data_IF_233153969007
#
_entry.id   IF_233153969007
#
_cell.length_a   1.000
_cell.length_b   1.000
_cell.length_c   1.000
_cell.angle_alpha   90.00
_cell.angle_beta   90.00
_cell.angle_gamma   90.00
#
_symmetry.space_group_name_H-M   'P 1'
#
loop_
_entity.id
_entity.type
_entity.pdbx_description
1 polymer ?
#
# COMPACT_ATOMS: atom_id res chain seq x y z
N UNK A 1 -4.13 20.87 24.25
CA UNK A 1 -2.33 21.32 24.05
C UNK A 1 -2.12 21.28 22.97
N UNK A 2 -1.16 22.33 22.30
CA UNK A 2 -0.24 22.28 20.66
C UNK A 2 -0.30 21.54 20.85
N UNK A 3 -0.18 20.81 19.70
CA UNK A 3 1.23 19.75 19.07
C UNK A 3 2.67 20.29 18.90
N UNK A 4 3.36 19.73 19.70
CA UNK A 4 5.36 20.11 19.37
C UNK A 4 5.59 19.74 18.04
N UNK A 5 6.88 20.42 17.53
CA UNK A 5 7.46 20.36 16.48
C UNK A 5 7.85 18.79 16.01
N UNK A 6 8.32 18.36 17.06
CA UNK A 6 8.46 16.94 17.00
C UNK A 6 7.63 16.19 16.42
N UNK A 7 6.32 16.41 17.59
CA UNK A 7 5.24 15.70 17.26
C UNK A 7 4.93 15.65 15.74
N UNK A 8 4.36 17.03 15.03
CA UNK A 8 4.62 17.05 13.84
C UNK A 8 5.62 16.30 12.41
N UNK A 9 6.90 16.60 12.86
CA UNK A 9 7.63 16.14 12.11
C UNK A 9 7.30 14.36 12.22
N UNK A 10 7.05 13.74 13.30
CA UNK A 10 7.11 12.35 13.84
C UNK A 10 5.81 12.15 12.74
N UNK A 11 4.77 12.84 12.94
CA UNK A 11 2.91 12.34 12.15
C UNK A 11 3.51 12.59 10.79
N UNK A 12 3.97 13.34 10.23
CA UNK A 12 4.54 13.37 8.94
C UNK A 12 5.35 12.16 8.47
N UNK A 13 6.22 11.99 9.10
CA UNK A 13 6.89 10.97 8.74
C UNK A 13 6.33 9.60 8.51
N UNK A 14 5.19 9.54 9.46
CA UNK A 14 4.19 8.45 9.58
C UNK A 14 3.24 8.27 8.77
N UNK A 15 2.76 9.43 8.26
CA UNK A 15 2.08 9.32 7.40
C UNK A 15 2.64 9.11 5.91
N UNK A 16 3.60 9.80 5.57
CA UNK A 16 4.07 9.81 4.41
C UNK A 16 5.95 9.70 3.99
N UNK A 17 6.58 9.82 5.28
CA UNK A 17 7.77 9.46 5.38
C UNK A 17 8.78 10.88 5.06
N UNK A 18 8.04 12.21 5.31
CA UNK A 18 9.11 12.92 5.16
C UNK A 18 8.69 13.74 6.40
N UNK A 19 10.10 14.54 7.11
CA UNK A 19 9.79 15.31 8.31
C UNK A 19 9.34 16.95 7.66
N UNK A 20 9.77 17.28 6.52
CA UNK A 20 8.96 18.53 6.08
C UNK A 20 7.62 18.25 5.35
N UNK A 21 6.84 19.15 5.47
CA UNK A 21 5.86 19.72 4.67
C UNK A 21 5.57 19.08 3.04
N UNK A 22 6.41 17.80 2.67
CA UNK A 22 6.67 17.52 1.40
C UNK A 22 6.46 16.35 0.77
N UNK A 23 5.33 16.26 0.35
CA UNK A 23 4.72 14.94 -0.30
C UNK A 23 5.57 14.87 -1.28
N UNK A 24 6.59 13.75 -1.94
CA UNK A 24 7.25 13.16 -2.76
C UNK A 24 6.15 11.71 -3.07
N UNK A 25 5.78 11.22 -4.07
CA UNK A 25 5.11 10.16 -4.59
C UNK A 25 6.02 9.03 -4.61
N UNK A 26 5.55 7.83 -4.80
CA UNK A 26 6.40 6.90 -5.12
C UNK A 26 6.86 5.51 -3.78
N UNK A 27 7.85 4.83 -4.49
CA UNK A 27 7.75 3.42 -3.29
C UNK A 27 8.87 3.91 -2.42
N UNK A 28 8.42 4.18 -1.14
CA UNK A 28 9.71 4.64 0.18
C UNK A 28 10.58 3.93 0.58
N UNK A 29 10.24 2.81 0.64
CA UNK A 29 11.82 1.61 0.54
C UNK A 29 12.77 1.89 -0.28
N UNK A 30 12.90 2.62 -1.54
CA UNK A 30 13.70 2.88 -2.35
C UNK A 30 14.46 4.19 -1.96
N UNK A 31 13.62 5.40 -1.20
CA UNK A 31 14.24 6.44 -0.32
C UNK A 31 15.65 6.32 0.23
N UNK A 32 16.16 5.45 0.41
CA UNK A 32 16.79 4.92 1.49
C UNK A 32 16.62 5.47 2.90
N UNK A 33 15.70 5.48 3.88
CA UNK A 33 15.52 5.53 4.94
C UNK A 33 16.82 5.04 5.86
N UNK A 34 17.29 4.34 5.61
CA UNK A 34 18.50 3.89 6.47
C UNK A 34 19.91 4.37 6.12
N UNK A 35 19.60 5.13 5.30
CA UNK A 35 20.70 6.93 5.55
C UNK A 35 21.44 7.21 6.83
N UNK A 36 22.22 7.32 7.23
CA UNK A 36 22.91 7.65 8.34
C UNK A 36 22.23 9.15 8.82
N UNK A 37 22.21 9.43 8.05
CA UNK A 37 21.77 11.32 8.21
C UNK A 37 20.41 11.12 8.82
N UNK A 38 19.36 10.40 8.04
CA UNK A 38 17.93 10.21 8.07
C UNK A 38 17.41 9.53 9.60
N UNK A 39 18.52 8.63 9.60
CA UNK A 39 18.14 7.68 10.60
C UNK A 39 18.66 8.57 12.01
N UNK A 40 19.78 9.41 11.99
CA UNK A 40 19.63 10.22 13.35
C UNK A 40 18.63 11.64 13.32
N UNK A 41 18.18 11.76 12.55
CA UNK A 41 17.58 12.96 12.34
C UNK A 41 15.95 12.01 13.22
N UNK A 42 15.19 11.13 12.72
CA UNK A 42 14.43 10.36 13.18
C UNK A 42 14.61 10.34 14.70
N UNK A 43 15.75 9.44 15.00
CA UNK A 43 16.61 9.42 16.14
C UNK A 43 16.03 10.67 17.46
N UNK A 44 16.71 11.73 16.60
CA UNK A 44 16.62 13.29 17.27
C UNK A 44 14.85 13.36 17.44
N UNK A 45 14.25 12.94 17.01
CA UNK A 45 12.96 14.04 16.98
C UNK A 45 12.02 12.10 17.65
N UNK A 46 12.59 11.19 17.96
CA UNK A 46 12.22 10.12 18.76
C UNK A 46 12.09 10.22 19.95
N UNK A 47 13.78 11.05 20.66
CA UNK A 47 13.98 11.23 21.46
C UNK A 47 13.53 12.73 22.47
N UNK A 48 13.28 14.06 21.58
CA UNK A 48 12.26 15.00 21.52
C UNK A 48 10.89 14.66 22.77
N UNK A 49 10.31 13.71 21.81
CA UNK A 49 8.87 13.39 22.12
C UNK A 49 8.66 12.69 23.68
N UNK A 50 8.17 12.81 24.45
CA UNK A 50 7.85 12.15 25.50
C UNK A 50 7.14 10.87 25.76
N UNK A 51 7.73 9.75 26.36
CA UNK A 51 8.02 8.34 25.86
C UNK A 51 6.17 8.10 25.99
N UNK A 52 5.03 8.53 26.84
CA UNK A 52 4.14 7.95 26.95
C UNK A 52 3.46 8.85 25.20
N UNK A 53 3.56 9.33 25.01
CA UNK A 53 2.75 10.52 23.84
C UNK A 53 3.54 9.43 22.33
N UNK A 54 4.70 9.16 22.67
CA UNK A 54 5.35 8.55 21.45
C UNK A 54 4.48 7.78 21.01
N UNK A 55 3.81 6.79 21.93
CA UNK A 55 3.93 5.37 21.57
C UNK A 55 2.33 5.39 21.14
N UNK A 56 1.21 6.61 22.01
CA UNK A 56 -0.37 7.20 21.29
C UNK A 56 -0.27 7.66 20.35
N UNK A 57 0.60 8.42 19.83
CA UNK A 57 0.53 9.29 18.32
C UNK A 57 0.71 7.57 17.32
N UNK A 58 1.76 6.70 17.63
CA UNK A 58 1.86 5.44 16.74
C UNK A 58 0.64 4.63 16.62
N UNK A 59 0.21 4.39 17.70
CA UNK A 59 -1.36 3.48 18.13
C UNK A 59 -2.14 4.29 17.42
N UNK A 60 -2.43 5.52 17.25
CA UNK A 60 -3.51 6.27 16.86
C UNK A 60 -3.23 6.13 15.44
N UNK A 61 -2.17 6.75 15.00
CA UNK A 61 -2.17 6.40 13.55
C UNK A 61 -2.23 4.91 12.75
N UNK A 62 -2.00 3.96 13.25
CA UNK A 62 -2.06 2.42 13.44
C UNK A 62 -3.37 2.28 13.18
N UNK A 63 -4.17 2.31 14.43
CA UNK A 63 -5.58 2.12 14.49
C UNK A 63 -6.72 3.01 13.26
N UNK A 64 -6.45 4.47 13.24
CA UNK A 64 -7.20 5.07 12.36
C UNK A 64 -6.97 4.94 10.92
N UNK A 65 -5.83 3.59 10.69
CA UNK A 65 -5.05 3.47 9.52
C UNK A 65 -5.09 4.88 8.64
N UNK A 66 -4.04 5.54 9.15
CA UNK A 66 -4.42 6.78 8.73
C UNK A 66 -2.69 7.11 7.68
N UNK A 67 -1.70 6.12 8.13
CA UNK A 67 -0.51 6.00 7.20
C UNK A 67 -1.24 5.76 5.82
N UNK A 68 -0.16 6.52 4.58
CA UNK A 68 -0.29 5.73 3.19
C UNK A 68 0.81 5.12 3.31
N UNK A 69 1.49 4.73 4.27
CA UNK A 69 2.67 3.72 3.94
C UNK A 69 2.76 2.89 5.48
N UNK A 70 1.72 2.09 5.40
CA UNK A 70 1.70 1.62 7.62
C UNK A 70 3.67 0.63 7.55
N UNK A 71 4.11 0.32 6.20
CA UNK A 71 5.12 0.06 6.71
C UNK A 71 6.21 0.97 7.10
N UNK A 72 6.24 1.83 7.23
CA UNK A 72 6.40 3.18 8.12
C UNK A 72 6.58 2.98 9.56
N UNK A 73 5.04 2.45 10.20
CA UNK A 73 4.84 2.71 11.16
C UNK A 73 6.12 1.54 11.92
N UNK A 74 5.88 0.30 11.31
CA UNK A 74 7.01 -0.66 11.68
C UNK A 74 8.25 -0.16 11.94
N UNK A 75 8.49 0.76 10.62
CA UNK A 75 10.02 1.36 10.81
C UNK A 75 10.82 1.85 11.90
N UNK A 76 9.81 2.80 12.37
CA UNK A 76 9.45 3.81 13.65
C UNK A 76 10.14 3.32 14.77
N UNK A 77 8.61 2.02 14.59
CA UNK A 77 8.72 0.87 16.12
C UNK A 77 10.38 0.51 16.06
N UNK A 78 10.77 -0.06 14.74
CA UNK A 78 11.75 -0.44 15.33
C UNK A 78 12.85 0.27 15.52
N UNK A 79 13.21 1.26 15.52
CA UNK A 79 13.90 2.69 15.86
C UNK A 79 13.50 2.56 17.13
N UNK A 80 12.44 2.86 17.53
CA UNK A 80 12.08 3.01 19.38
C UNK A 80 12.80 1.48 19.72
N UNK A 81 12.63 0.47 19.47
CA UNK A 81 13.04 -0.54 20.08
C UNK A 81 14.70 -0.82 20.06
N UNK A 82 15.18 -0.33 19.48
CA UNK A 82 16.62 0.18 19.36
C UNK A 82 17.06 1.05 20.65
N UNK A 83 16.80 1.88 21.14
CA UNK A 83 16.51 2.09 22.20
C UNK A 83 16.67 1.49 23.78
N UNK A 84 17.04 1.36 24.77
CA UNK A 84 17.00 0.37 25.77
C UNK A 84 15.88 0.72 26.84
N UNK A 85 15.69 2.24 26.74
CA UNK A 85 14.28 2.77 27.54
C UNK A 85 13.13 2.39 26.90
N UNK A 86 13.48 2.38 25.46
CA UNK A 86 11.92 2.54 24.22
C UNK A 86 11.57 1.36 24.15
N UNK A 87 12.41 0.08 24.27
CA UNK A 87 12.59 -1.04 23.97
C UNK A 87 11.27 -1.85 24.63
N UNK A 88 10.93 -1.85 26.06
CA UNK A 88 10.11 -2.49 26.02
C UNK A 88 8.47 -2.41 25.83
N UNK A 89 8.51 -1.09 25.86
CA UNK A 89 7.29 -0.66 24.92
C UNK A 89 6.89 -0.61 23.63
N UNK A 90 7.92 -0.75 23.04
CA UNK A 90 8.10 -0.63 21.29
C UNK A 90 7.76 -2.35 21.35
N UNK A 91 8.43 -3.35 21.92
CA UNK A 91 8.41 -4.50 21.57
C UNK A 91 6.49 -4.84 21.60
N UNK A 92 6.10 -4.56 23.11
CA UNK A 92 4.39 -4.31 23.38
C UNK A 92 3.95 -3.72 22.21
N UNK A 93 3.63 -2.61 21.87
CA UNK A 93 3.07 -2.10 20.77
C UNK A 93 3.76 -2.68 19.40
N UNK A 94 4.80 -3.85 18.91
CA UNK A 94 4.68 -4.52 18.27
C UNK A 94 4.24 -5.68 17.82
N UNK A 95 3.65 -6.49 19.02
CA UNK A 95 2.88 -7.50 19.42
C UNK A 95 1.08 -7.30 19.41
N UNK A 96 1.20 -6.04 19.68
CA UNK A 96 -0.28 -5.02 19.09
C UNK A 96 -0.54 -5.06 17.81
N UNK A 97 0.32 -4.52 16.90
CA UNK A 97 0.23 -4.41 15.59
C UNK A 97 0.47 -5.09 14.50
N UNK A 98 1.42 -6.15 14.82
CA UNK A 98 1.58 -7.76 14.15
C UNK A 98 1.21 -8.37 13.93
N UNK A 99 -0.35 -8.27 13.54
CA UNK A 99 -1.00 -9.51 13.64
C UNK A 99 -0.82 -10.24 12.42
N UNK A 100 -0.32 -9.59 11.06
CA UNK A 100 -0.60 -10.66 9.83
C UNK A 100 1.27 -10.79 9.63
N UNK A 101 1.21 -11.89 9.36
CA UNK A 101 2.91 -12.30 8.97
C UNK A 101 3.86 -11.47 8.55
N UNK A 102 3.27 -10.46 6.96
CA UNK A 102 3.87 -9.73 6.56
C UNK A 102 4.62 -8.50 7.22
N UNK A 103 3.54 -7.85 8.27
CA UNK A 103 3.95 -7.00 9.12
C UNK A 103 4.88 -7.87 10.30
N UNK A 104 4.73 -8.94 11.34
CA UNK A 104 5.72 -9.71 11.45
C UNK A 104 7.22 -9.47 11.08
N UNK A 105 7.27 -9.79 9.74
CA UNK A 105 7.88 -10.48 8.89
C UNK A 105 8.72 -9.15 8.76
N UNK A 106 8.13 -8.31 8.17
CA UNK A 106 8.74 -6.43 8.05
C UNK A 106 9.45 -5.85 8.80
N UNK A 107 8.39 -6.07 10.08
CA UNK A 107 9.33 -5.57 11.18
C UNK A 107 10.77 -6.13 12.00
N UNK A 108 11.41 -7.43 11.39
CA UNK A 108 12.19 -8.32 12.07
C UNK A 108 13.23 -7.68 10.79
N UNK A 109 12.56 -7.18 9.19
CA UNK A 109 13.67 -6.66 8.20
C UNK A 109 14.11 -5.55 8.78
N UNK A 110 13.23 -4.53 9.17
CA UNK A 110 13.51 -2.94 9.87
C UNK A 110 14.81 -3.01 10.82
N UNK A 111 14.48 -4.03 11.97
CA UNK A 111 15.17 -4.57 13.27
C UNK A 111 16.60 -4.78 12.85
N UNK A 112 16.59 -5.34 11.51
CA UNK A 112 18.10 -5.43 11.11
C UNK A 112 18.31 -5.00 10.33
N UNK A 113 17.88 -4.26 9.66
CA UNK A 113 18.54 -3.33 8.38
C UNK A 113 19.72 -2.31 8.59
N UNK A 114 19.36 -2.09 9.86
CA UNK A 114 20.34 -1.10 10.28
C UNK A 114 20.61 -1.14 11.95
N UNK A 115 22.07 -0.53 12.30
CA UNK A 115 23.12 -0.75 13.07
C UNK A 115 22.56 0.84 13.99
N UNK A 116 22.55 0.17 15.48
CA UNK A 116 22.52 -0.99 16.10
C UNK A 116 21.58 -1.86 15.60
N UNK A 117 21.52 -3.29 15.59
CA UNK A 117 20.48 -4.14 15.10
C UNK A 117 19.97 -4.35 16.55
N UNK A 118 18.88 -4.27 16.33
CA UNK A 118 17.95 -4.90 18.17
C UNK A 118 18.23 -6.20 18.22
N UNK A 119 18.99 -6.80 19.59
CA UNK A 119 19.16 -7.66 20.29
C UNK A 119 18.42 -8.88 20.33
N UNK A 120 19.17 -10.31 20.15
CA UNK A 120 18.43 -11.10 20.29
C UNK A 120 18.07 -11.55 21.85
N UNK A 121 18.11 -10.80 22.78
CA UNK A 121 17.80 -11.03 24.08
C UNK A 121 16.84 -11.76 24.35
N UNK A 122 16.42 -11.61 25.84
CA UNK A 122 14.99 -12.12 26.70
C UNK A 122 13.66 -11.40 25.62
N UNK A 123 13.80 -10.29 26.31
CA UNK A 123 12.46 -9.95 25.99
C UNK A 123 11.93 -9.86 23.71
N UNK A 124 13.06 -9.68 23.54
CA UNK A 124 12.86 -10.01 21.40
C UNK A 124 12.48 -11.52 21.51
N UNK A 125 13.26 -12.95 22.40
CA UNK A 125 13.11 -13.99 22.31
C UNK A 125 11.81 -13.83 22.27
N UNK A 126 11.09 -13.21 23.88
CA UNK A 126 9.71 -13.51 24.40
C UNK A 126 8.71 -12.77 22.99
N UNK A 127 8.87 -11.46 22.47
CA UNK A 127 8.42 -10.98 21.48
C UNK A 127 7.72 -11.87 20.56
N UNK A 128 9.20 -12.84 19.81
CA UNK A 128 8.67 -13.86 18.87
C UNK A 128 8.13 -15.43 19.22
N UNK A 129 8.37 -15.86 20.35
CA UNK A 129 7.97 -17.11 20.89
C UNK A 129 6.72 -16.69 20.95
N UNK A 130 6.13 -15.44 21.57
CA UNK A 130 4.40 -14.96 21.81
C UNK A 130 3.69 -14.94 20.38
N UNK A 131 4.20 -14.75 19.67
CA UNK A 131 3.66 -14.37 18.24
C UNK A 131 3.72 -15.93 17.68
N UNK A 132 4.11 -16.64 17.91
CA UNK A 132 3.80 -17.91 17.35
C UNK A 132 2.93 -18.88 18.16
N UNK A 133 3.25 -18.84 19.45
CA UNK A 133 2.46 -19.84 20.73
C UNK A 133 0.94 -19.44 20.95
N UNK A 134 0.76 -17.77 20.94
CA UNK A 134 -0.60 -17.47 21.35
C UNK A 134 -1.83 -17.74 20.22
N UNK A 135 -1.32 -18.02 19.19
CA UNK A 135 -2.59 -18.05 17.87
C UNK A 135 -2.73 -19.57 18.15
N UNK A 136 -3.90 -19.71 17.43
CA UNK A 136 -4.45 -20.93 17.04
C UNK A 136 -3.82 -21.56 16.11
N UNK A 137 -3.73 -22.74 16.03
CA UNK A 137 -2.39 -23.85 15.31
C UNK A 137 -2.78 -23.91 13.87
N UNK A 138 -3.74 -24.18 13.90
CA UNK A 138 -4.57 -24.07 12.34
C UNK A 138 -4.60 -22.26 11.35
N UNK A 139 -5.39 -21.63 12.28
CA UNK A 139 -4.88 -20.11 11.93
C UNK A 139 -3.59 -19.51 11.57
N UNK A 140 -2.48 -20.26 13.01
CA UNK A 140 -1.19 -20.17 12.29
C UNK A 140 -0.51 -20.50 10.67
N UNK A 141 -0.97 -22.03 10.99
CA UNK A 141 -0.74 -22.87 9.54
C UNK A 141 -1.51 -21.94 8.35
N UNK A 142 -2.38 -21.20 8.11
CA UNK A 142 -3.01 -20.58 7.28
C UNK A 142 -2.07 -19.41 7.12
N UNK A 143 -1.58 -18.64 8.05
CA UNK A 143 -1.50 -17.44 7.37
C UNK A 143 0.61 -17.64 7.13
N UNK A 144 1.40 -18.87 7.81
CA UNK A 144 2.24 -19.29 7.25
C UNK A 144 2.78 -19.58 5.86
N UNK A 145 1.42 -20.55 5.63
CA UNK A 145 0.50 -20.64 4.48
C UNK A 145 0.67 -20.07 3.37
N UNK A 146 -0.07 -18.74 3.65
CA UNK A 146 -0.37 -18.01 2.80
C UNK A 146 1.19 -17.07 2.58
N UNK A 147 1.99 -16.70 3.58
CA UNK A 147 2.58 -16.03 3.75
C UNK A 147 3.94 -16.65 3.99
N UNK A 148 4.72 -17.48 3.58
CA UNK A 148 5.80 -18.20 3.97
C UNK A 148 7.57 -17.65 4.12
N UNK A 149 7.40 -16.48 3.56
CA UNK A 149 8.47 -15.24 3.40
C UNK A 149 7.57 -13.98 3.36
N UNK A 150 8.46 -12.54 3.67
CA UNK A 150 8.23 -11.49 3.25
C UNK A 150 9.65 -10.30 3.28
N UNK A 151 9.77 -10.05 1.80
CA UNK A 151 10.58 -8.54 2.28
C UNK A 151 12.09 -9.00 2.39
N UNK A 152 12.63 -10.97 1.86
CA UNK A 152 13.70 -11.24 2.71
C UNK A 152 13.57 -12.32 3.79
N UNK A 153 12.96 -11.89 4.51
CA UNK A 153 12.72 -12.84 5.73
C UNK A 153 12.20 -14.29 5.95
N UNK A 154 12.13 -15.14 6.46
CA UNK A 154 11.47 -16.00 6.31
C UNK A 154 11.35 -16.25 7.97
N UNK A 155 9.91 -16.95 8.22
CA UNK A 155 9.63 -17.74 9.51
C UNK A 155 10.66 -18.64 10.14
N UNK A 156 11.24 -19.70 9.08
CA UNK A 156 12.46 -20.29 9.67
C UNK A 156 13.44 -19.77 10.48
N UNK A 157 13.44 -18.55 9.89
CA UNK A 157 15.05 -17.72 10.65
C UNK A 157 15.07 -17.29 11.88
N UNK A 158 13.36 -16.78 11.93
CA UNK A 158 12.70 -16.30 13.58
C UNK A 158 12.60 -17.15 14.22
N UNK A 159 12.11 -18.09 13.65
CA UNK A 159 11.85 -20.00 15.25
C UNK A 159 13.71 -19.96 15.52
N UNK A 160 14.86 -20.17 14.61
CA UNK A 160 16.20 -20.13 14.38
C UNK A 160 16.30 -19.38 15.72
N UNK A 161 15.83 -17.56 15.70
CA UNK A 161 16.88 -16.70 16.24
C UNK A 161 16.07 -17.32 18.21
N UNK A 162 14.32 -17.42 17.95
CA UNK A 162 13.93 -17.24 19.51
C UNK A 162 14.12 -18.79 19.68
N UNK A 163 14.40 -19.74 19.62
CA UNK A 163 14.59 -21.04 20.02
C UNK A 163 13.32 -21.87 20.66
N UNK A 164 12.27 -21.28 19.33
CA UNK A 164 10.69 -22.10 19.77
C UNK A 164 10.35 -22.93 19.98
N UNK A 165 9.80 -23.70 20.79
CA UNK A 165 9.11 -25.07 20.87
C UNK A 165 7.82 -24.93 21.82
N UNK A 166 7.31 -25.87 21.16
CA UNK A 166 5.58 -25.89 21.66
C UNK A 166 5.48 -27.73 22.33
N UNK A 167 5.23 -27.78 23.37
CA UNK A 167 4.25 -29.04 24.14
C UNK A 167 2.97 -29.50 23.40
N UNK A 168 2.10 -28.81 22.45
CA UNK A 168 1.02 -28.49 21.84
C UNK A 168 1.50 -29.41 20.12
N UNK A 169 1.14 -30.51 19.73
CA UNK A 169 1.81 -31.13 18.64
C UNK A 169 1.43 -30.55 17.18
N UNK A 170 -0.22 -29.92 17.17
CA UNK A 170 -0.79 -29.05 16.32
C UNK A 170 0.64 -27.85 16.26
N UNK A 171 0.54 -27.11 16.61
CA UNK A 171 1.47 -25.69 17.05
C UNK A 171 3.16 -26.32 16.31
N UNK A 172 3.32 -27.25 17.12
CA UNK A 172 5.20 -27.71 16.65
C UNK A 172 5.36 -28.42 15.84
N UNK A 173 3.99 -29.36 15.06
CA UNK A 173 3.87 -29.41 13.32
C UNK A 173 3.94 -28.23 12.40
N UNK A 174 3.54 -26.70 12.88
CA UNK A 174 3.63 -26.16 12.50
C UNK A 174 4.96 -25.52 11.93
N UNK A 175 5.62 -25.43 13.28
CA UNK A 175 7.16 -24.81 13.87
C UNK A 175 8.16 -25.78 12.81
N UNK A 176 8.06 -27.35 12.85
CA UNK A 176 8.67 -28.21 12.17
C UNK A 176 8.30 -27.75 10.80
N UNK A 177 7.51 -27.50 10.10
CA UNK A 177 7.21 -27.32 8.59
C UNK A 177 8.26 -26.08 8.09
N UNK A 178 7.94 -25.18 9.05
CA UNK A 178 8.77 -24.06 8.76
C UNK A 178 10.08 -24.14 8.81
N UNK A 179 10.47 -24.60 9.43
CA UNK A 179 11.84 -25.13 9.87
C UNK A 179 12.55 -25.90 8.53
N UNK A 180 11.92 -27.26 8.67
CA UNK A 180 11.94 -28.24 8.31
C UNK A 180 11.89 -28.97 6.97
N UNK A 181 10.70 -28.05 7.09
CA UNK A 181 9.65 -28.77 5.73
C UNK A 181 8.71 -29.93 5.59
N UNK A 182 7.89 -30.17 4.75
CA UNK A 182 6.54 -30.95 4.83
C UNK A 182 7.03 -32.06 5.47
N UNK A 183 8.00 -32.89 4.55
CA UNK A 183 8.49 -34.38 4.68
C UNK A 183 8.81 -34.51 6.73
N UNK A 184 9.64 -33.65 7.34
CA UNK A 184 9.94 -34.02 8.27
C UNK A 184 8.59 -33.93 9.11
N UNK A 185 7.54 -32.78 8.89
CA UNK A 185 6.41 -32.53 9.45
C UNK A 185 5.22 -33.85 10.00
N UNK A 186 5.47 -34.19 8.36
CA UNK A 186 4.29 -35.24 8.25
C UNK A 186 5.11 -36.78 8.71
N UNK A 187 6.23 -37.43 9.00
CA UNK A 187 7.12 -37.71 9.47
C UNK A 187 7.06 -38.15 11.17
N UNK A 188 6.92 -36.78 11.81
CA UNK A 188 6.75 -36.67 12.83
C UNK A 188 5.73 -36.43 13.89
N UNK A 189 4.55 -36.10 13.12
CA UNK A 189 3.43 -35.78 13.59
C UNK A 189 1.98 -36.61 12.35
N UNK A 190 2.32 -36.96 11.34
CA UNK A 190 1.42 -37.38 10.41
C UNK A 190 0.21 -38.32 10.95
N UNK A 191 0.63 -39.07 12.45
CA UNK A 191 -0.42 -39.75 12.83
C UNK A 191 -0.59 -39.65 14.26
N UNK A 192 -0.29 -37.78 14.47
CA UNK A 192 -0.72 -37.54 15.86
C UNK A 192 -2.40 -36.98 15.69
N UNK A 193 -3.70 -37.33 16.32
CA UNK A 193 -4.41 -37.16 16.16
C UNK A 193 -5.22 -35.43 16.25
N UNK A 194 -4.49 -34.84 17.50
CA UNK A 194 -4.02 -33.55 17.55
C UNK A 194 -3.50 -32.51 16.23
N UNK A 195 -2.48 -33.12 15.52
CA UNK A 195 -1.88 -32.30 14.30
C UNK A 195 -2.85 -32.46 13.04
N UNK A 196 -3.48 -33.92 12.95
CA UNK A 196 -4.00 -34.15 11.88
C UNK A 196 -4.38 -33.20 10.48
N UNK A 197 -5.09 -32.33 11.45
CA UNK A 197 -6.09 -30.89 10.72
C UNK A 197 -4.93 -30.25 10.24
N UNK A 198 -3.89 -29.75 10.94
CA UNK A 198 -2.25 -28.90 10.41
C UNK A 198 -1.55 -29.29 9.63
N UNK A 199 -1.39 -30.96 9.92
CA UNK A 199 -0.56 -31.76 8.85
C UNK A 199 -1.54 -31.70 7.42
N UNK A 200 -2.72 -32.21 7.59
CA UNK A 200 -3.52 -31.78 6.34
C UNK A 200 -3.74 -30.95 5.75
N UNK A 201 -3.82 -29.67 6.39
CA UNK A 201 -3.45 -28.38 5.60
C UNK A 201 -2.46 -28.13 4.81
N UNK A 202 -1.15 -28.09 5.68
CA UNK A 202 -0.09 -27.80 4.96
C UNK A 202 0.57 -28.77 4.30
N UNK A 203 0.45 -30.18 4.45
CA UNK A 203 0.75 -31.42 3.18
C UNK A 203 0.13 -30.59 2.25
N UNK A 204 -1.34 -30.10 2.07
CA UNK A 204 -2.02 -29.96 0.31
C UNK A 204 -1.59 -28.81 -0.06
N UNK A 205 -1.27 -28.05 1.05
CA UNK A 205 -0.70 -26.44 0.53
C UNK A 205 0.61 -26.73 -0.30
N UNK A 206 1.89 -27.09 0.36
CA UNK A 206 3.04 -28.11 -0.06
C UNK A 206 2.73 -28.67 -1.28
N UNK A 207 1.57 -29.67 -1.47
CA UNK A 207 1.73 -30.45 -2.94
C UNK A 207 0.92 -29.58 -3.96
N UNK A 208 -0.02 -28.47 -3.53
CA UNK A 208 -0.75 -27.76 -4.50
C UNK A 208 0.60 -26.28 -5.42
N UNK A 209 1.49 -26.14 -4.36
CA UNK A 209 2.43 -25.51 -5.59
C UNK A 209 3.25 -26.01 -6.34
N UNK A 210 3.56 -27.37 -5.90
CA UNK A 210 3.85 -28.40 -6.90
C UNK A 210 2.80 -28.75 -8.24
N UNK A 211 1.57 -29.24 -7.79
CA UNK A 211 0.77 -29.57 -8.90
C UNK A 211 0.49 -28.63 -9.96
N UNK A 212 0.72 -29.37 -11.29
CA UNK A 212 0.97 -28.66 -12.71
C UNK A 212 -0.86 -29.36 -13.29
N UNK A 213 -1.47 -29.88 -12.72
CA UNK A 213 -2.91 -30.24 -12.86
C UNK A 213 -3.95 -29.23 -12.76
N UNK A 214 -4.66 -28.60 -13.91
CA UNK A 214 -5.81 -27.55 -13.43
C UNK A 214 -7.02 -27.77 -12.91
N UNK A 215 -7.35 -28.94 -13.09
CA UNK A 215 -8.62 -29.62 -12.15
C UNK A 215 -8.33 -30.05 -10.96
N UNK A 216 -7.49 -30.15 -10.57
CA UNK A 216 -6.98 -30.59 -8.92
C UNK A 216 -6.49 -29.55 -8.40
N UNK A 217 -5.37 -28.82 -8.91
CA UNK A 217 -6.05 -27.42 -8.30
C UNK A 217 -6.92 -26.36 -7.99
N UNK A 218 -8.13 -26.19 -9.05
CA UNK A 218 -8.86 -25.44 -8.70
C UNK A 218 -9.94 -26.40 -6.98
N UNK A 219 -9.95 -27.85 -7.28
CA UNK A 219 -10.72 -28.58 -6.30
C UNK A 219 -9.85 -28.02 -5.16
N UNK A 220 -8.68 -27.89 -4.92
CA UNK A 220 -7.69 -27.23 -3.86
C UNK A 220 -8.11 -25.34 -3.57
N UNK A 221 -7.63 -25.10 -4.45
CA UNK A 221 -8.61 -23.57 -4.05
C UNK A 221 -9.80 -23.73 -3.83
N UNK A 222 -11.26 -24.34 -3.95
CA UNK A 222 -12.55 -24.14 -3.53
C UNK A 222 -12.63 -24.93 -2.31
N UNK A 223 -11.70 -26.06 -2.25
CA UNK A 223 -11.57 -26.52 -0.31
C UNK A 223 -10.95 -26.36 0.33
N UNK A 224 -9.83 -25.33 0.35
CA UNK A 224 -9.26 -24.75 1.07
C UNK A 224 -8.97 -23.37 1.38
N UNK A 225 -9.81 -22.58 0.63
CA UNK A 225 -10.14 -21.26 -0.05
C UNK A 225 -9.04 -20.37 -0.58
N UNK A 226 -7.84 -20.80 -1.08
CA UNK A 226 -6.72 -20.41 -1.04
C UNK A 226 -6.74 -19.32 -1.99
N UNK A 227 -5.76 -17.93 -1.60
CA UNK A 227 -5.86 -17.21 -2.38
C UNK A 227 -4.51 -16.76 -3.42
N UNK A 228 -4.67 -15.68 -4.19
CA UNK A 228 -3.53 -15.56 -5.06
C UNK A 228 -2.39 -15.75 -4.35
N UNK A 229 -2.25 -15.10 -3.19
CA UNK A 229 -0.75 -15.21 -2.99
C UNK A 229 -0.32 -17.01 -2.17
N UNK A 230 -1.16 -17.67 -2.24
CA UNK A 230 -0.64 -19.46 -2.76
C UNK A 230 0.17 -19.92 -4.02
N UNK A 231 -0.60 -19.27 -5.04
CA UNK A 231 0.32 -19.30 -6.53
C UNK A 231 1.82 -19.66 -6.68
N UNK A 232 1.80 -20.14 -7.90
CA UNK A 232 2.99 -20.23 -8.34
C UNK A 232 2.80 -19.57 -9.99
N UNK A 233 4.26 -19.26 -10.84
CA UNK A 233 4.45 -19.04 -12.00
C UNK A 233 3.41 -19.77 -13.05
N UNK A 234 2.66 -20.82 -12.71
CA UNK A 234 2.46 -21.82 -13.53
C UNK A 234 1.38 -21.50 -13.58
N UNK A 235 0.84 -21.62 -12.20
CA UNK A 235 -0.76 -21.37 -11.88
C UNK A 235 -1.00 -20.16 -12.53
N UNK A 236 -0.74 -19.17 -12.29
CA UNK A 236 -0.52 -17.46 -12.64
C UNK A 236 -1.26 -17.70 -14.16
N UNK A 237 -0.18 -18.24 -15.24
CA UNK A 237 -1.44 -18.60 -16.57
C UNK A 237 -2.19 -19.25 -17.08
N UNK A 238 -3.34 -19.80 -15.70
CA UNK A 238 -3.73 -20.81 -16.17
C UNK A 238 -5.34 -20.26 -16.10
N UNK A 239 -6.11 -19.97 -17.26
CA UNK A 239 -7.17 -19.44 -17.06
C UNK A 239 -8.39 -20.09 -15.90
N UNK A 240 -8.68 -21.02 -15.77
CA UNK A 240 -9.24 -21.70 -15.16
C UNK A 240 -9.20 -21.58 -13.89
N UNK A 241 -7.96 -21.31 -13.66
CA UNK A 241 -7.47 -20.93 -11.98
C UNK A 241 -7.91 -19.91 -11.90
N UNK A 242 -7.80 -18.70 -12.38
CA UNK A 242 -8.49 -17.39 -12.13
C UNK A 242 -9.88 -17.24 -11.68
N UNK A 243 -10.68 -18.43 -12.51
CA UNK A 243 -12.25 -17.68 -12.51
C UNK A 243 -12.11 -19.06 -10.99
N UNK A 244 -11.62 -19.76 -10.45
CA UNK A 244 -11.85 -20.18 -9.56
C UNK A 244 -11.70 -19.04 -8.13
N UNK A 245 -10.56 -18.39 -8.66
CA UNK A 245 -10.14 -17.67 -7.22
C UNK A 245 -10.99 -16.18 -7.45
N UNK A 246 -11.27 -16.29 -8.38
CA UNK A 246 -12.23 -14.31 -8.69
C UNK A 246 -13.66 -14.15 -7.65
N UNK A 247 -14.34 -16.25 -7.77
CA UNK A 247 -15.63 -15.58 -7.16
C UNK A 247 -15.18 -15.40 -5.45
N UNK A 248 -14.54 -15.19 -5.15
CA UNK A 248 -13.92 -14.74 -3.58
C UNK A 248 -12.86 -13.58 -2.98
N UNK A 249 -12.21 -13.27 -4.31
CA UNK A 249 -11.07 -12.29 -4.60
C UNK A 249 -11.82 -10.65 -4.38
N UNK A 250 -10.90 -9.95 -3.15
CA UNK A 250 -11.05 -8.51 -2.98
C UNK A 250 -10.92 -7.89 -4.22
N UNK A 251 -11.84 -7.10 -3.97
CA UNK A 251 -11.71 -5.84 -5.48
C UNK A 251 -10.12 -5.14 -5.49
N UNK A 252 -9.59 -5.25 -4.67
CA UNK A 252 -8.35 -4.22 -4.54
C UNK A 252 -7.16 -5.27 -4.61
N UNK A 253 -7.09 -6.70 -4.44
CA UNK A 253 -5.86 -7.57 -4.82
C UNK A 253 -6.69 -7.31 -6.66
N UNK A 254 -8.04 -7.87 -7.15
CA UNK A 254 -8.51 -7.76 -8.77
C UNK A 254 -7.28 -6.52 -9.23
N UNK A 255 -7.28 -5.77 -8.46
CA UNK A 255 -7.00 -4.05 -9.42
C UNK A 255 -5.03 -4.52 -9.40
N UNK A 256 -4.64 -5.35 -7.82
CA UNK A 256 -3.80 -5.33 -8.36
C UNK A 256 -2.96 -6.41 -9.58
N UNK A 257 -3.39 -7.64 -10.05
CA UNK A 257 -3.53 -8.18 -10.95
C UNK A 257 -4.21 -8.25 -12.57
N UNK A 258 -4.91 -7.11 -12.57
CA UNK A 258 -5.64 -6.71 -13.45
C UNK A 258 -4.90 -6.28 -15.00
N UNK A 259 -3.23 -5.94 -14.69
CA UNK A 259 -2.40 -5.63 -15.89
C UNK A 259 -1.94 -6.86 -15.89
N UNK A 260 -1.57 -7.95 -15.17
CA UNK A 260 -1.05 -8.89 -15.27
C UNK A 260 -2.37 -10.02 -16.15
N UNK A 261 -3.18 -9.96 -15.95
CA UNK A 261 -4.67 -10.44 -16.76
C UNK A 261 -4.29 -10.19 -18.26
N UNK A 262 -4.38 -8.95 -18.24
CA UNK A 262 -4.17 -8.63 -19.60
C UNK A 262 -2.99 -8.56 -20.62
N UNK A 263 -1.96 -8.58 -19.95
CA UNK A 263 -0.38 -9.67 -20.16
C UNK A 263 -0.38 -10.62 -20.41
N UNK A 264 -1.06 -11.69 -19.64
CA UNK A 264 -1.67 -12.90 -20.33
C UNK A 264 -2.47 -13.54 -21.01
N UNK A 265 -3.52 -12.18 -21.67
CA UNK A 265 -4.36 -12.32 -22.95
C UNK A 265 -5.84 -13.18 -22.11
N UNK A 266 -5.87 -13.18 -21.01
CA UNK A 266 -7.07 -14.05 -19.88
C UNK A 266 -8.48 -13.44 -20.95
N UNK A 267 -8.61 -12.47 -20.81
CA UNK A 267 -9.41 -11.39 -21.63
C UNK A 267 -10.25 -12.10 -22.68
N UNK A 268 -9.54 -13.01 -23.06
CA UNK A 268 -10.17 -13.42 -24.75
C UNK A 268 -9.71 -14.62 -25.26
N UNK A 269 -10.53 -15.12 -26.25
CA UNK A 269 -10.92 -16.78 -26.32
C UNK A 269 -10.86 -16.15 -28.24
N UNK A 270 -9.80 -16.75 -28.47
CA UNK A 270 -8.94 -16.49 -29.85
C UNK A 270 -8.97 -15.06 -30.60
N UNK A 271 -9.65 -14.48 -31.35
CA UNK A 271 -10.05 -13.29 -31.90
C UNK A 271 -11.16 -12.72 -30.93
N UNK A 272 -11.91 -13.08 -30.46
CA UNK A 272 -12.78 -12.84 -29.97
C UNK A 272 -12.51 -12.48 -28.06
N UNK A 273 -13.83 -11.45 -27.16
CA UNK A 273 -13.68 -11.92 -25.88
C UNK A 273 -13.65 -12.74 -25.64
N UNK A 274 -13.41 -13.16 -24.28
CA UNK A 274 -13.91 -14.10 -23.37
C UNK A 274 -14.65 -14.30 -22.71
N UNK A 275 -16.15 -14.26 -22.83
CA UNK A 275 -17.40 -13.52 -22.13
C UNK A 275 -17.16 -14.29 -20.30
N UNK A 276 -17.11 -15.46 -20.54
CA UNK A 276 -16.87 -16.20 -18.88
C UNK A 276 -15.98 -15.25 -18.14
N UNK A 277 -14.66 -14.97 -18.62
CA UNK A 277 -13.54 -14.49 -17.77
C UNK A 277 -13.88 -12.93 -17.74
N UNK A 278 -14.64 -12.30 -18.88
CA UNK A 278 -15.02 -11.02 -18.08
C UNK A 278 -16.13 -11.00 -17.50
N UNK A 279 -17.23 -11.81 -17.41
CA UNK A 279 -17.86 -11.53 -16.55
C UNK A 279 -17.37 -11.93 -14.87
N UNK A 280 -16.26 -13.25 -14.93
CA UNK A 280 -16.07 -13.23 -13.76
C UNK A 280 -15.54 -11.59 -13.59
N UNK A 281 -14.57 -11.17 -14.12
CA UNK A 281 -13.89 -10.41 -13.48
C UNK A 281 -14.73 -8.78 -13.23
N UNK A 282 -15.89 -8.83 -14.01
CA UNK A 282 -16.87 -7.65 -13.84
C UNK A 282 -17.83 -7.99 -12.49
N UNK A 283 -18.12 -9.07 -12.14
CA UNK A 283 -18.28 -9.40 -10.70
C UNK A 283 -17.85 -8.64 -9.79
N UNK A 284 -16.66 -9.47 -9.82
CA UNK A 284 -15.88 -8.56 -8.76
C UNK A 284 -15.69 -7.43 -8.84
N UNK A 285 -15.41 -6.39 -9.59
CA UNK A 285 -15.64 -5.26 -9.84
C UNK A 285 -17.01 -4.34 -9.31
N UNK A 286 -17.84 -5.23 -9.48
CA UNK A 286 -19.26 -4.41 -8.62
C UNK A 286 -19.51 -4.69 -7.21
N UNK A 287 -19.06 -5.71 -6.92
CA UNK A 287 -19.35 -5.94 -5.36
C UNK A 287 -19.30 -5.16 -4.35
N UNK A 288 -20.22 -4.62 -4.37
CA UNK A 288 -20.22 -3.81 -3.06
C UNK A 288 -19.85 -4.23 -1.77
N UNK A 289 -19.99 -5.26 -1.22
CA UNK A 289 -19.49 -5.38 0.36
C UNK A 289 -17.88 -5.13 0.27
N UNK A 290 -16.92 -5.76 -0.87
CA UNK A 290 -15.90 -5.63 -1.45
C UNK A 290 -15.27 -4.10 -1.33
N UNK A 291 -16.39 -3.35 -1.97
CA UNK A 291 -15.82 -2.05 -1.98
C UNK A 291 -15.52 -1.23 -0.59
N UNK A 292 -16.73 -1.41 -0.02
CA UNK A 292 -16.99 -1.01 1.24
C UNK A 292 -15.94 -1.83 2.25
N UNK A 293 -15.37 -2.71 2.22
CA UNK A 293 -14.63 -3.10 3.19
C UNK A 293 -13.06 -3.19 3.21
N UNK A 294 -12.77 -2.64 2.14
CA UNK A 294 -10.68 -2.59 1.37
C UNK A 294 -10.78 -1.15 1.77
N UNK A 295 -11.67 -0.27 2.03
CA UNK A 295 -11.78 1.01 1.92
C UNK A 295 -11.03 2.14 0.69
N UNK A 296 -11.25 1.38 -0.56
CA UNK A 296 -10.57 1.60 -1.79
C UNK A 296 -10.88 2.86 -2.09
N UNK A 297 -10.31 3.95 -2.78
CA UNK A 297 -9.66 4.84 -2.91
C UNK A 297 -9.99 5.17 -4.47
N UNK A 298 -11.21 6.39 -4.60
CA UNK A 298 -11.17 6.61 -6.41
C UNK A 298 -10.14 6.89 -7.11
N UNK A 299 -9.13 7.48 -6.36
CA UNK A 299 -7.76 7.80 -6.75
C UNK A 299 -6.88 6.70 -7.37
N UNK A 300 -7.19 4.98 -7.03
CA UNK A 300 -6.35 4.39 -7.09
C UNK A 300 -7.18 3.63 -8.21
N UNK A 301 -8.65 3.81 -8.38
CA UNK A 301 -8.81 2.32 -9.74
C UNK A 301 -9.04 3.40 -11.10
N UNK A 302 -8.80 4.95 -10.57
CA UNK A 302 -8.54 5.78 -11.60
C UNK A 302 -6.89 5.82 -11.98
N UNK A 303 -6.15 5.49 -11.61
CA UNK A 303 -4.83 5.13 -12.00
C UNK A 303 -4.97 3.64 -12.71
N UNK A 304 -5.77 2.85 -12.74
CA UNK A 304 -5.39 1.39 -12.74
C UNK A 304 -6.48 1.83 -14.22
N UNK A 305 -7.54 2.34 -14.63
CA UNK A 305 -8.24 2.78 -15.63
C UNK A 305 -7.72 3.07 -16.93
N UNK A 306 -6.86 4.77 -16.35
CA UNK A 306 -5.64 4.75 -17.20
C UNK A 306 -4.44 4.12 -17.91
N UNK A 307 -4.22 2.94 -16.83
CA UNK A 307 -3.13 2.51 -17.14
C UNK A 307 -3.80 1.26 -18.29
N UNK A 308 -4.68 0.60 -18.26
CA UNK A 308 -5.49 -0.27 -18.63
C UNK A 308 -6.10 0.28 -20.11
N UNK A 309 -6.58 1.44 -20.37
CA UNK A 309 -6.67 1.98 -21.63
C UNK A 309 -5.52 2.46 -22.70
N UNK A 310 -4.27 2.93 -21.53
CA UNK A 310 -3.28 3.59 -22.47
C UNK A 310 -2.17 3.47 -22.30
N UNK A 311 -1.80 2.26 -21.34
CA UNK A 311 -0.17 1.17 -21.59
C UNK A 311 -0.37 0.75 -22.81
N UNK A 312 -1.24 0.05 -23.40
CA UNK A 312 -0.79 -0.55 -25.18
C UNK A 312 -0.45 -0.32 -25.96
N UNK A 313 -1.17 1.34 -26.23
CA UNK A 313 -0.53 2.38 -26.91
C UNK A 313 0.44 3.13 -26.45
N UNK A 314 1.07 3.20 -25.48
CA UNK A 314 2.37 3.71 -24.98
C UNK A 314 3.15 2.93 -24.98
N UNK A 315 3.11 1.85 -25.03
CA UNK A 315 4.26 0.51 -25.25
C UNK A 315 4.56 -0.04 -26.44
N UNK A 316 3.61 0.84 -27.55
CA UNK A 316 3.79 0.78 -28.92
C UNK A 316 5.04 2.22 -29.08
N UNK A 317 3.98 3.00 -28.97
CA UNK A 317 5.14 4.18 -28.99
C UNK A 317 6.56 3.94 -28.87
N UNK A 318 6.85 3.61 -27.48
CA UNK A 318 8.06 3.62 -27.36
C UNK A 318 8.91 2.48 -27.89
N UNK A 319 8.24 1.25 -28.38
CA UNK A 319 8.78 0.35 -29.16
C UNK A 319 9.41 0.56 -31.08
N UNK A 320 8.16 1.29 -31.26
CA UNK A 320 8.58 2.06 -32.13
C UNK A 320 10.12 2.99 -32.48
N UNK A 321 9.72 3.72 -31.28
CA UNK A 321 11.33 4.68 -30.91
C UNK A 321 12.55 3.79 -30.69
N UNK A 322 12.60 3.15 -30.02
CA UNK A 322 13.41 2.37 -29.50
C UNK A 322 14.19 0.91 -31.10
N UNK A 323 13.70 0.93 -32.20
CA UNK A 323 13.69 0.72 -33.29
C UNK A 323 14.06 -1.35 -32.72
N UNK A 324 13.19 -1.47 -31.61
CA UNK A 324 13.54 -2.94 -30.44
C UNK A 324 12.70 -3.71 -31.30
N UNK A 325 11.58 -3.54 -32.05
CA UNK A 325 10.93 -4.60 -32.52
C UNK A 325 9.71 -4.74 -33.28
N UNK A 326 9.39 -5.45 -34.50
CA UNK A 326 7.79 -5.03 -35.51
C UNK A 326 6.67 -4.53 -34.15
N UNK A 327 6.55 -3.19 -34.72
CA UNK A 327 5.39 -2.71 -33.47
C UNK A 327 3.89 -4.02 -33.58
N UNK A 328 4.23 -4.55 -32.94
CA UNK A 328 2.46 -5.38 -32.79
C UNK A 328 1.12 -4.29 -32.72
N UNK A 329 0.23 -4.46 -32.96
CA UNK A 329 -1.00 -3.62 -32.73
C UNK A 329 -1.46 -4.03 -31.97
N UNK A 330 -1.50 -2.84 -30.78
CA UNK A 330 -2.01 -2.54 -29.25
C UNK A 330 -3.12 -3.94 -29.00
N UNK A 331 -3.26 -4.58 -27.55
CA UNK A 331 -4.61 -5.37 -27.94
C UNK A 331 -5.42 -4.25 -27.56
N UNK A 332 -6.26 -4.53 -27.99
CA UNK A 332 -7.86 -3.90 -28.02
C UNK A 332 -8.62 -4.15 -26.52
N UNK A 333 -9.24 -2.81 -26.24
CA UNK A 333 -9.68 -2.32 -24.73
C UNK A 333 -11.16 -2.97 -24.89
N UNK A 334 -11.51 -3.78 -23.95
CA UNK A 334 -12.80 -3.67 -23.43
C UNK A 334 -13.54 -2.39 -23.13
N UNK A 335 -14.55 -2.36 -24.08
CA UNK A 335 -15.43 -1.12 -23.21
C UNK A 335 -16.24 -1.94 -22.15
N UNK A 336 -16.80 -2.69 -21.63
CA UNK A 336 -17.49 -3.33 -20.80
C UNK A 336 -16.41 -3.31 -19.59
N UNK A 337 -15.04 -3.56 -19.68
CA UNK A 337 -14.35 -3.66 -18.38
C UNK A 337 -14.26 -2.02 -18.27
N UNK A 338 -14.18 -0.97 -19.21
CA UNK A 338 -13.91 0.13 -18.85
C UNK A 338 -14.85 1.19 -17.86
N UNK A 339 -15.93 0.12 -18.22
CA UNK A 339 -17.69 0.95 -17.93
C UNK A 339 -17.84 0.23 -16.65
N UNK A 340 -17.18 -0.90 -16.47
CA UNK A 340 -17.52 -1.58 -14.79
C UNK A 340 -16.28 -0.72 -13.96
N UNK A 341 -14.73 -0.18 -14.22
CA UNK A 341 -13.73 0.24 -13.76
C UNK A 341 -14.84 1.87 -13.37
N UNK A 342 -15.12 2.47 -14.64
CA UNK A 342 -15.67 3.92 -14.13
C UNK A 342 -16.91 3.72 -13.31
N UNK A 343 -17.98 2.29 -13.03
CA UNK A 343 -18.63 2.49 -11.94
C UNK A 343 -18.01 2.52 -10.39
N UNK A 344 -16.78 1.41 -10.82
CA UNK A 344 -16.20 1.65 -9.37
C UNK A 344 -15.83 2.95 -9.20
N UNK A 345 -14.87 3.45 -10.23
CA UNK A 345 -14.55 4.87 -9.43
C UNK A 345 -15.89 5.48 -9.00
N UNK A 346 -16.72 5.61 -9.07
CA UNK A 346 -17.98 6.28 -8.70
C UNK A 346 -18.86 5.92 -7.52
N UNK A 347 -18.48 4.12 -7.25
CA UNK A 347 -18.82 3.89 -5.87
C UNK A 347 -17.85 3.74 -4.98
N UNK A 348 -16.56 4.26 -5.24
CA UNK A 348 -15.57 4.55 -4.06
C UNK A 348 -15.38 5.91 -3.51
N UNK A 349 -16.22 6.45 -4.40
CA UNK A 349 -16.57 8.06 -3.49
C UNK A 349 -17.35 8.10 -2.16
N UNK A 350 -18.15 6.94 -1.85
CA UNK A 350 -18.75 6.70 -0.81
C UNK A 350 -18.16 6.18 0.41
N UNK A 351 -16.69 5.75 0.12
CA UNK A 351 -15.42 5.69 1.25
C UNK A 351 -14.59 6.95 1.16
N UNK A 352 -14.85 7.63 0.93
CA UNK A 352 -14.06 9.63 1.23
C UNK A 352 -14.88 9.92 2.22
N UNK A 353 -14.25 9.98 3.54
CA UNK A 353 -14.90 11.27 4.10
C UNK A 353 -14.37 12.06 4.16
N UNK A 354 -16.05 13.20 3.76
CA UNK A 354 -16.06 14.93 3.68
C UNK A 354 -15.32 15.25 4.76
N UNK A 355 -14.23 16.36 4.36
CA UNK A 355 -13.34 17.24 5.38
C UNK A 355 -14.65 18.65 5.88
N UNK A 356 -15.47 18.65 5.35
CA UNK A 356 -16.74 20.17 5.92
C UNK A 356 -15.82 21.06 5.40
N UNK A 357 -14.71 21.47 5.09
CA UNK A 357 -14.02 22.53 4.77
C UNK A 357 -14.18 23.38 3.19
N UNK A 358 -14.61 24.58 2.90
CA UNK A 358 -14.19 24.83 1.28
C UNK A 358 -13.08 25.15 0.98
N UNK A 359 -13.00 24.86 0.09
CA UNK A 359 -11.91 24.37 -1.26
C UNK A 359 -11.91 25.17 -2.50
N UNK A 360 -10.83 25.89 -2.63
CA UNK A 360 -10.91 26.60 -3.97
C UNK A 360 -9.26 25.89 -4.55
N UNK A 361 -9.93 24.91 -5.84
CA UNK A 361 -8.77 24.22 -6.49
C UNK A 361 -8.33 25.01 -7.76
N UNK A 362 -7.57 25.29 -8.06
CA UNK A 362 -6.94 26.01 -8.71
C UNK A 362 -6.11 24.96 -9.73
N UNK A 363 -6.46 25.18 -11.35
CA UNK A 363 -5.63 24.06 -12.26
C UNK A 363 -4.90 25.10 -12.72
N UNK A 364 -3.27 24.84 -13.14
CA UNK A 364 -2.90 25.53 -13.99
C UNK A 364 -2.28 24.27 -15.41
N UNK A 365 -3.32 24.97 -16.72
CA UNK A 365 -3.16 24.13 -17.47
C UNK A 365 -2.48 24.09 -19.16
N UNK A 366 -1.06 24.76 -18.86
CA UNK A 366 -0.61 25.63 -19.55
C UNK A 366 0.30 24.10 -20.58
N UNK A 367 0.81 23.53 -19.33
CA UNK A 367 1.76 22.38 -20.27
C UNK A 367 1.10 20.66 -19.76
N UNK A 368 0.53 20.64 -18.75
CA UNK A 368 -0.22 19.68 -18.50
C UNK A 368 -0.60 18.50 -19.79
N UNK A 369 -0.94 18.82 -20.69
CA UNK A 369 -1.56 17.82 -22.35
C UNK A 369 -0.25 17.56 -22.68
N UNK A 370 0.95 17.96 -22.23
CA UNK A 370 2.67 17.83 -23.19
C UNK A 370 3.61 16.75 -22.31
N UNK A 371 2.91 16.20 -20.88
CA UNK A 371 3.69 15.98 -20.00
C UNK A 371 3.42 14.60 -19.48
N UNK A 372 3.54 13.51 -18.76
CA UNK A 372 3.16 12.11 -18.54
C UNK A 372 3.18 12.43 -16.50
N UNK A 373 2.76 11.76 -15.74
CA UNK A 373 3.12 11.91 -14.84
C UNK A 373 4.49 11.54 -14.24
N UNK A 374 5.72 11.73 -13.02
CA UNK A 374 6.14 10.87 -12.52
C UNK A 374 6.08 9.66 -12.03
N UNK A 375 6.63 8.81 -12.13
CA UNK A 375 6.02 7.49 -11.47
C UNK A 375 4.38 6.54 -12.27
N UNK A 376 4.08 7.16 -13.21
CA UNK A 376 2.53 7.02 -13.47
C UNK A 376 2.44 7.13 -15.33
N UNK A 377 3.57 6.44 -15.52
CA UNK A 377 3.90 6.17 -17.00
C UNK A 377 2.94 6.74 -18.06
N UNK A 378 1.68 5.58 -17.59
CA UNK A 378 0.41 6.14 -18.74
C UNK A 378 -0.64 7.02 -18.69
N UNK A 379 -0.46 7.76 -17.56
CA UNK A 379 -1.28 8.72 -17.22
C UNK A 379 -0.53 10.40 -17.77
N UNK A 380 -1.56 11.15 -18.25
CA UNK A 380 -0.99 12.37 -18.56
C UNK A 380 -1.22 13.54 -17.08
N UNK A 381 -0.14 14.14 -17.10
CA UNK A 381 -0.76 15.07 -15.71
C UNK A 381 -2.04 16.10 -15.79
N UNK A 382 -2.30 16.25 -17.03
CA UNK A 382 -3.91 16.28 -17.35
C UNK A 382 -5.13 16.23 -16.69
N UNK A 383 -4.71 14.66 -16.76
CA UNK A 383 -5.88 13.46 -16.43
C UNK A 383 -5.44 13.69 -14.56
N UNK A 384 -4.44 13.52 -14.48
CA UNK A 384 -4.36 13.61 -13.07
C UNK A 384 -5.04 14.79 -12.06
N UNK A 385 -4.51 16.35 -12.94
CA UNK A 385 -5.02 17.27 -12.00
C UNK A 385 -7.08 16.92 -11.98
N UNK A 386 -7.71 16.78 -13.99
CA UNK A 386 -8.70 16.44 -13.41
C UNK A 386 -9.40 15.49 -12.55
N UNK A 387 -8.43 14.20 -12.05
CA UNK A 387 -9.21 13.85 -11.46
C UNK A 387 -9.11 14.13 -9.74
N UNK A 388 -8.10 15.08 -9.66
CA UNK A 388 -7.60 15.69 -7.99
C UNK A 388 -8.67 16.42 -8.06
N UNK A 389 -9.44 17.21 -9.33
CA UNK A 389 -10.40 18.18 -8.78
C UNK A 389 -11.61 18.14 -9.31
N UNK A 390 -11.87 17.15 -9.77
CA UNK A 390 -13.20 16.32 -9.89
C UNK A 390 -13.68 15.52 -8.27
N UNK A 391 -12.33 14.87 -8.01
CA UNK A 391 -12.98 14.74 -6.41
C UNK A 391 -13.54 15.57 -5.78
N UNK A 392 -12.99 17.08 -5.57
CA UNK A 392 -13.82 18.27 -4.74
C UNK A 392 -14.10 19.60 -5.29
N UNK A 393 -14.44 19.66 -6.59
CA UNK A 393 -15.00 20.97 -7.96
C UNK A 393 -14.71 22.18 -7.35
N UNK A 394 -13.69 22.96 -7.46
CA UNK A 394 -13.72 24.29 -7.40
C UNK A 394 -12.55 24.72 -8.45
N UNK A 395 -12.86 26.29 -8.94
CA UNK A 395 -12.46 26.84 -9.66
C UNK A 395 -10.87 27.49 -10.38
N UNK A 396 -10.65 27.21 -11.52
CA UNK A 396 -9.86 27.14 -12.49
C UNK A 396 -8.87 28.87 -12.12
N UNK A 397 -7.31 28.44 -12.38
CA UNK A 397 -6.44 29.63 -12.55
C UNK A 397 -5.87 30.29 -10.93
N UNK A 398 -4.47 29.54 -11.17
CA UNK A 398 -3.42 29.22 -9.39
C UNK A 398 -3.42 30.27 -9.06
N UNK A 399 -2.70 31.71 -9.61
CA UNK A 399 -2.52 33.21 -9.10
C UNK A 399 -3.40 33.54 -8.58
N UNK A 400 -4.50 33.77 -10.04
CA UNK A 400 -5.90 34.67 -10.12
C UNK A 400 -7.24 34.25 -9.04
N UNK A 401 -6.60 33.26 -8.39
CA UNK A 401 -7.93 32.60 -7.73
C UNK A 401 -7.48 32.92 -6.26
N UNK A 402 -6.31 33.25 -5.68
CA UNK A 402 -6.33 33.96 -4.27
C UNK A 402 -6.68 35.84 -4.61
N UNK A 403 -6.32 35.94 -5.35
CA UNK A 403 -6.74 37.56 -5.79
C UNK A 403 -8.19 37.54 -5.90
N UNK A 404 -9.45 36.69 -6.57
CA UNK A 404 -10.20 36.57 -6.77
C UNK A 404 -10.95 36.27 -5.40
N UNK A 405 -10.85 35.23 -4.68
CA UNK A 405 -11.25 34.64 -3.91
C UNK A 405 -11.13 35.80 -2.58
N UNK A 406 -10.01 36.70 -2.54
CA UNK A 406 -10.02 37.68 -1.62
C UNK A 406 -10.83 39.43 -2.61
N UNK A 407 -10.73 39.45 -3.83
CA UNK A 407 -11.57 40.36 -4.36
C UNK A 407 -13.03 40.12 -4.12
N UNK A 408 -13.52 38.93 -4.11
CA UNK A 408 -14.76 38.11 -4.54
C UNK A 408 -15.23 38.04 -2.64
N UNK A 409 -14.87 38.37 -1.33
CA UNK A 409 -14.97 38.11 -0.03
C UNK A 409 -15.57 37.05 -0.31
N UNK A 410 -14.71 35.62 -0.52
CA UNK A 410 -15.20 34.36 -0.62
C UNK A 410 -14.26 33.55 0.51
N UNK A 411 -15.11 32.94 1.42
CA UNK A 411 -14.59 32.26 2.69
C UNK A 411 -14.02 31.34 2.34
N UNK A 412 -13.15 31.05 2.61
CA UNK A 412 -11.69 29.53 2.02
C UNK A 412 -11.52 29.27 3.10
N UNK A 413 -11.22 27.94 3.38
CA UNK A 413 -10.48 27.11 4.30
C UNK A 413 -9.34 26.47 3.81
N UNK A 414 -9.04 26.40 2.34
CA UNK A 414 -7.95 25.58 2.27
C UNK A 414 -7.96 26.02 0.52
N UNK A 415 -6.48 26.22 -0.06
CA UNK A 415 -6.44 26.55 -1.19
C UNK A 415 -5.51 25.10 -1.81
N UNK A 416 -5.78 24.53 -2.80
CA UNK A 416 -5.31 23.91 -3.19
C UNK A 416 -5.03 24.20 -4.93
N UNK A 417 -3.70 24.11 -4.76
CA UNK A 417 -2.92 24.56 -6.33
C UNK A 417 -2.37 23.08 -7.03
N UNK A 418 -2.67 22.93 -8.67
CA UNK A 418 -2.32 22.23 -9.06
C UNK A 418 -1.41 22.57 -10.21
N UNK A 419 -0.01 22.22 -10.78
CA UNK A 419 0.72 22.85 -11.68
C UNK A 419 1.81 21.66 -11.55
N UNK A 420 2.83 21.99 -12.47
CA UNK A 420 3.88 21.43 -13.13
C UNK A 420 5.38 21.64 -12.39
N UNK A 421 5.92 21.57 -12.11
CA UNK A 421 7.39 21.01 -11.32
C UNK A 421 7.98 22.76 -11.57
N UNK A 422 7.76 23.21 -13.07
CA UNK A 422 8.95 24.18 -13.58
C UNK A 422 8.27 25.57 -13.23
N UNK A 423 6.58 25.62 -12.74
CA UNK A 423 6.30 26.62 -12.28
C UNK A 423 6.10 26.86 -11.00
N UNK A 424 6.59 25.41 -9.90
CA UNK A 424 6.56 25.57 -8.97
C UNK A 424 7.11 26.14 -7.97
N UNK A 425 8.33 25.93 -8.71
CA UNK A 425 9.24 27.29 -7.63
C UNK A 425 9.23 28.53 -7.57
N UNK A 426 8.95 28.68 -8.40
CA UNK A 426 8.57 30.80 -9.02
C UNK A 426 7.13 31.10 -8.07
N UNK A 427 6.56 29.50 -7.51
CA UNK A 427 5.10 29.97 -7.12
C UNK A 427 4.59 29.87 -5.45
N UNK A 428 5.90 29.06 -5.14
CA UNK A 428 5.82 28.74 -3.28
C UNK A 428 6.07 30.38 -2.61
N UNK A 429 7.22 30.90 -3.74
CA UNK A 429 7.94 32.59 -3.60
C UNK A 429 7.11 33.80 -3.39
N UNK A 430 6.03 33.28 -4.95
CA UNK A 430 4.92 34.62 -4.96
C UNK A 430 4.04 34.48 -3.82
N UNK A 431 3.14 32.96 -3.67
CA UNK A 431 2.66 32.85 -2.44
C UNK A 431 2.98 33.26 -1.09
N UNK A 432 4.56 32.83 -0.58
CA UNK A 432 4.51 33.33 0.58
C UNK A 432 4.75 35.34 0.38
N UNK A 433 4.98 35.95 -0.77
CA UNK A 433 4.98 37.11 -0.85
C UNK A 433 3.25 37.64 -0.85
N UNK A 434 2.48 37.18 -1.63
CA UNK A 434 0.99 36.94 -1.44
C UNK A 434 0.37 36.97 -0.02
N UNK A 435 1.11 36.54 0.53
CA UNK A 435 0.87 35.75 2.32
C UNK A 435 1.28 37.33 2.48
N UNK A 436 2.34 37.49 2.43
CA UNK A 436 2.60 39.42 3.54
C UNK A 436 1.89 40.59 2.67
N UNK A 437 1.61 40.13 1.59
CA UNK A 437 0.66 41.11 1.14
C UNK A 437 -0.55 41.45 1.50
N UNK A 438 -1.55 40.21 1.52
CA UNK A 438 -2.87 40.08 1.76
C UNK A 438 -3.21 39.53 2.85
N UNK A 439 -3.85 40.37 3.82
CA UNK A 439 -4.66 39.94 4.46
C UNK A 439 -5.42 38.48 4.63
N UNK A 440 -5.18 37.56 4.23
CA UNK A 440 -5.67 36.53 4.07
C UNK A 440 -5.46 35.63 5.31
N UNK A 441 -6.65 35.00 5.95
CA UNK A 441 -6.11 34.28 7.55
C UNK A 441 -5.45 33.48 7.35
N UNK A 442 -5.32 32.61 8.38
CA UNK A 442 -3.66 31.88 8.43
C UNK A 442 -4.03 30.33 7.58
N UNK A 443 -3.87 30.58 6.86
CA UNK A 443 -3.57 28.99 5.76
C UNK A 443 -2.02 28.51 5.97
N UNK A 444 -2.34 27.54 6.19
CA UNK A 444 -0.86 25.95 6.26
C UNK A 444 -0.70 25.91 4.59
N UNK A 445 -0.24 26.47 4.16
CA UNK A 445 0.41 25.64 2.80
C UNK A 445 1.67 24.51 3.04
N UNK A 446 0.68 23.82 2.59
CA UNK A 446 1.30 22.52 2.00
C UNK A 446 2.51 22.27 0.68
N UNK A 447 3.28 21.95 -0.20
CA UNK A 447 3.92 22.08 -1.26
C UNK A 447 4.18 20.61 -1.68
N UNK A 448 2.96 20.19 -2.44
CA UNK A 448 3.75 18.54 -3.19
C UNK A 448 4.55 18.94 -4.25
N UNK A 449 5.71 18.40 -4.33
CA UNK A 449 6.86 18.41 -5.27
C UNK A 449 6.98 17.13 -5.73
N UNK A 450 6.11 16.93 -7.13
CA UNK A 450 6.29 16.12 -8.28
C UNK A 450 7.61 15.58 -8.64
N UNK A 451 8.89 15.35 -7.84
CA UNK A 451 10.59 15.25 -8.72
C UNK A 451 10.64 13.65 -8.86
N UNK A 452 11.65 13.93 -10.02
CA UNK A 452 11.79 12.73 -11.07
C UNK A 452 13.13 11.79 -10.60
N UNK A 453 12.00 10.82 -10.32
CA UNK A 453 12.78 9.32 -10.28
C UNK A 453 11.98 7.78 -10.84
N UNK A 454 12.52 6.77 -10.95
CA UNK A 454 11.99 6.08 -11.98
C UNK A 454 11.18 4.77 -11.03
N UNK A 455 9.91 4.40 -10.60
CA UNK A 455 9.16 3.23 -11.05
C UNK A 455 7.98 3.77 -10.34
N UNK A 456 6.91 2.78 -10.93
CA UNK A 456 5.25 2.91 -10.79
C UNK A 456 4.92 2.14 -9.41
N UNK A 457 4.21 2.91 -8.34
CA UNK A 457 3.91 1.98 -7.17
C UNK A 457 3.26 3.31 -6.21
N UNK A 458 1.90 3.19 -6.09
CA UNK A 458 0.89 4.15 -5.27
C UNK A 458 0.82 5.49 -5.58
N UNK A 459 0.14 6.14 -6.35
CA UNK A 459 0.52 7.33 -6.56
C UNK A 459 -0.44 8.78 -6.52
N UNK A 460 -2.29 7.96 -6.67
CA UNK A 460 -3.00 8.96 -6.34
C UNK A 460 -3.98 9.46 -5.30
N UNK A 461 -3.98 8.08 -4.53
CA UNK A 461 -4.57 8.03 -3.02
C UNK A 461 -4.14 8.89 -2.27
N UNK A 462 -2.89 9.51 -2.34
CA UNK A 462 -2.05 10.05 -1.59
C UNK A 462 -2.34 11.62 -1.10
N UNK A 463 -2.81 12.25 -2.44
CA UNK A 463 -3.13 13.31 -2.58
C UNK A 463 -4.37 13.91 -1.11
N UNK A 464 -5.60 12.92 -1.50
CA UNK A 464 -6.45 13.04 -0.36
C UNK A 464 -5.76 13.21 1.44
N UNK A 465 -5.27 12.32 1.34
CA UNK A 465 -4.98 12.19 2.62
C UNK A 465 -3.52 13.68 3.31
N UNK A 466 -2.92 14.23 2.21
CA UNK A 466 -2.28 15.58 2.63
C UNK A 466 -3.65 16.29 3.50
N UNK A 467 -4.34 16.88 2.55
CA UNK A 467 -5.46 17.12 3.18
C UNK A 467 -6.55 16.81 4.10
N UNK A 468 -6.14 15.64 4.34
CA UNK A 468 -6.71 15.33 5.97
C UNK A 468 -5.76 14.98 6.66
N UNK A 469 -4.88 15.58 6.99
CA UNK A 469 -3.72 15.65 7.98
C UNK A 469 -4.03 15.52 9.49
N UNK A 470 -4.50 15.46 10.08
CA UNK A 470 -4.77 14.97 11.87
C UNK A 470 -4.28 16.62 12.31
N UNK A 471 -2.93 17.12 11.99
CA UNK A 471 -1.99 18.40 12.17
C UNK A 471 -2.82 19.62 11.58
N UNK A 472 -3.25 19.57 10.03
CA UNK A 472 -4.64 20.94 9.85
C UNK A 472 -5.98 20.62 10.50
N UNK A 473 -6.17 19.47 10.96
CA UNK A 473 -7.47 19.66 12.13
C UNK A 473 -7.48 20.15 13.86
N UNK A 474 -6.85 20.41 14.29
CA UNK A 474 -6.63 21.20 14.88
C UNK A 474 -6.80 22.97 14.82
N UNK A 475 -8.10 22.65 14.78
CA UNK A 475 -9.10 23.73 14.93
C UNK A 475 -9.12 24.49 16.21
N UNK A 476 -8.07 25.83 16.36
CA UNK A 476 -7.89 26.94 16.79
C UNK A 476 -7.32 28.18 16.47
#
# INVERSE_FOLDING_TARGET
MAQTDAEKKLLRILHYGCEEAIYVPGCRLQKKFYEEDKVNQLRSIIAEIEHEKLFDIIRKVMREKTSLYPDLILYVLAECARSEIKRPDALKAAEEMCTTAEYFLLFFKFAKAVSPYIGTGRACRRFITNWYLKKNSLELAEMVGETPSYRGWRHADLIKIAHIKSTDPATAAVLTYLSRGAKTMIDMYGEDPKAKEVVSYLKNVDNFRKDGDEGSVIRTIETYMLTVSHLNFIHLKKKQVWIALLRRMPVDTLLDYIHLLCKYRMFRKGRMWDQEFLTAVCDVLCNVNSIAETRLQPSRVFIDLCTYQFAPKYKLELAAKSLRRLAQKPPAISYELVTNLEKLIIATYDNVEPTGLRYVIAVDNSDMHKRRCAHLQYMMTSQAAAAIAFQRSGPKYVLASLVWAVKQKKEVDVFIIIGTCLQFQGLVGKVAELRSKLLVPNFRCQSSAISLSYHPCHFMTNIEYLITDPALQDKK
#
